data_IF_049193329748
#
_entry.id   IF_049193329748
#
_cell.length_a   1.000
_cell.length_b   1.000
_cell.length_c   1.000
_cell.angle_alpha   90.00
_cell.angle_beta   90.00
_cell.angle_gamma   90.00
#
_symmetry.space_group_name_H-M   'P 1'
#
loop_
_entity.id
_entity.type
_entity.pdbx_description
1 polymer ?
#
# COMPACT_ATOMS: atom_id res chain seq x y z
N UNK A 1 -35.10 -26.26 -6.88
CA UNK A 1 -34.20 -25.51 -7.66
C UNK A 1 -33.24 -24.78 -6.60
N UNK A 2 -31.96 -24.87 -6.77
CA UNK A 2 -31.27 -24.79 -6.21
C UNK A 2 -30.63 -23.29 -7.09
N UNK A 3 -31.14 -21.64 -6.64
CA UNK A 3 -30.61 -20.66 -7.30
C UNK A 3 -28.97 -21.17 -7.13
N UNK A 4 -28.24 -20.78 -8.57
CA UNK A 4 -26.71 -20.15 -8.10
C UNK A 4 -26.39 -19.45 -7.14
N UNK A 5 -26.09 -19.83 -5.89
CA UNK A 5 -25.58 -18.65 -4.70
C UNK A 5 -24.73 -17.39 -5.49
N UNK A 6 -25.42 -16.49 -5.46
CA UNK A 6 -24.04 -15.15 -6.48
C UNK A 6 -23.01 -15.27 -5.50
N UNK A 7 -22.05 -16.02 -5.06
CA UNK A 7 -21.11 -16.20 -4.50
C UNK A 7 -20.00 -15.32 -4.79
N UNK A 8 -19.94 -15.02 -6.36
CA UNK A 8 -19.12 -13.63 -6.66
C UNK A 8 -19.31 -12.39 -6.20
N UNK A 9 -21.11 -11.88 -6.15
CA UNK A 9 -21.11 -10.76 -5.44
C UNK A 9 -20.93 -10.87 -4.20
N UNK A 10 -20.89 -11.76 -3.04
CA UNK A 10 -21.16 -11.42 -1.67
C UNK A 10 -19.93 -11.03 -1.66
N UNK A 11 -18.30 -12.52 -2.87
CA UNK A 11 -17.09 -11.99 -2.35
C UNK A 11 -16.73 -10.54 -2.69
N UNK A 12 -16.75 -10.32 -4.06
CA UNK A 12 -16.97 -8.74 -4.42
C UNK A 12 -17.21 -7.51 -3.46
N UNK A 13 -18.37 -7.73 -2.89
CA UNK A 13 -18.64 -6.94 -1.36
C UNK A 13 -17.84 -7.12 -0.17
N UNK A 14 -17.45 -8.23 0.46
CA UNK A 14 -16.43 -8.68 1.26
C UNK A 14 -15.23 -8.07 0.80
N UNK A 15 -14.89 -8.74 0.23
CA UNK A 15 -13.13 -8.17 -0.46
C UNK A 15 -13.16 -6.76 -0.74
N UNK A 16 -13.93 -5.70 -0.74
CA UNK A 16 -14.26 -4.29 -0.88
C UNK A 16 -14.22 -4.24 0.25
N UNK A 17 -14.58 -4.30 1.18
CA UNK A 17 -14.60 -3.94 2.92
C UNK A 17 -12.92 -4.18 3.19
N UNK A 18 -12.27 -5.23 2.80
CA UNK A 18 -11.39 -5.42 3.10
C UNK A 18 -9.71 -4.47 2.34
N UNK A 19 -10.61 -3.62 1.95
CA UNK A 19 -9.48 -2.59 0.84
C UNK A 19 -10.41 -1.58 1.25
N UNK A 20 -10.15 -0.62 2.22
CA UNK A 20 -10.67 0.54 3.42
C UNK A 20 -10.73 1.64 1.99
N UNK A 21 -11.85 2.56 1.59
CA UNK A 21 -11.23 3.51 0.62
C UNK A 21 -11.02 3.59 -0.48
N UNK A 22 -10.91 2.33 -1.63
CA UNK A 22 -10.52 2.38 -2.58
C UNK A 22 -11.85 3.37 -3.68
N UNK A 23 -13.18 3.43 -3.49
CA UNK A 23 -14.10 4.46 -4.05
C UNK A 23 -13.56 5.90 -3.41
N UNK A 24 -13.13 5.82 -2.38
CA UNK A 24 -13.16 7.50 -1.25
C UNK A 24 -11.91 7.84 -2.39
N UNK A 25 -10.71 6.99 -2.37
CA UNK A 25 -9.65 7.34 -2.67
C UNK A 25 -9.20 7.69 -4.71
N UNK A 26 -10.51 7.16 -5.45
CA UNK A 26 -11.03 7.73 -6.64
C UNK A 26 -11.33 8.89 -6.33
N UNK A 27 -12.27 9.21 -5.46
CA UNK A 27 -13.07 10.33 -5.57
C UNK A 27 -12.23 11.50 -5.56
N UNK A 28 -11.18 11.14 -4.44
CA UNK A 28 -10.21 11.87 -3.68
C UNK A 28 -9.14 12.47 -4.90
N UNK A 29 -8.72 11.34 -5.89
CA UNK A 29 -7.72 11.70 -6.75
C UNK A 29 -8.19 11.99 -8.06
N UNK A 30 -9.48 12.07 -8.10
CA UNK A 30 -10.74 13.02 -9.43
C UNK A 30 -10.52 14.50 -8.95
N UNK A 31 -10.99 14.76 -7.44
CA UNK A 31 -10.99 16.13 -7.18
C UNK A 31 -9.41 16.97 -7.08
N UNK A 32 -7.96 15.91 -6.53
CA UNK A 32 -7.18 16.67 -6.60
C UNK A 32 -6.88 16.92 -8.34
N UNK A 33 -6.86 16.10 -9.17
CA UNK A 33 -6.73 16.55 -10.73
C UNK A 33 -7.71 17.87 -11.42
N UNK A 34 -8.81 18.11 -11.13
CA UNK A 34 -9.67 19.47 -11.13
C UNK A 34 -8.61 19.85 -10.72
N UNK A 35 -8.45 20.13 -9.35
CA UNK A 35 -7.93 21.11 -8.72
C UNK A 35 -6.27 21.50 -9.38
N UNK A 36 -5.85 20.49 -9.84
CA UNK A 36 -4.84 20.63 -10.59
C UNK A 36 -4.80 21.40 -12.00
N UNK A 37 -6.11 20.89 -12.74
CA UNK A 37 -6.50 21.32 -13.78
C UNK A 37 -6.60 23.17 -13.79
N UNK A 38 -7.47 23.81 -12.40
CA UNK A 38 -7.92 24.44 -12.57
C UNK A 38 -6.73 25.60 -11.98
N UNK A 39 -6.09 25.24 -11.35
CA UNK A 39 -4.57 26.02 -10.87
C UNK A 39 -3.93 25.92 -11.96
N UNK A 40 -3.82 25.34 -13.23
CA UNK A 40 -2.80 25.14 -14.41
C UNK A 40 -3.31 26.02 -15.56
N UNK A 41 -4.77 26.27 -15.49
CA UNK A 41 -5.21 27.11 -16.63
C UNK A 41 -5.23 28.60 -15.77
N UNK A 42 -4.87 29.20 -14.66
CA UNK A 42 -5.07 30.02 -13.97
C UNK A 42 -3.48 30.48 -14.08
N UNK A 43 -2.33 29.69 -14.04
CA UNK A 43 -0.78 30.02 -14.30
C UNK A 43 -1.20 30.72 -15.86
N UNK A 44 -1.74 29.96 -16.76
CA UNK A 44 -1.77 29.73 -17.89
C UNK A 44 -1.65 31.53 -18.49
N UNK A 45 -2.90 31.87 -17.63
CA UNK A 45 -3.53 33.05 -17.91
C UNK A 45 -2.65 34.29 -16.90
N UNK A 46 -1.74 33.60 -16.16
CA UNK A 46 -0.95 34.72 -15.12
C UNK A 46 -0.02 34.77 -16.15
N UNK A 47 0.84 33.58 -17.03
CA UNK A 47 1.64 33.76 -17.45
C UNK A 47 1.67 34.62 -19.03
N UNK A 48 0.58 34.82 -19.39
CA UNK A 48 0.18 35.47 -20.67
C UNK A 48 0.02 36.84 -20.59
N UNK A 49 -0.36 37.41 -19.32
CA UNK A 49 -0.21 39.04 -18.41
C UNK A 49 0.67 39.28 -17.83
N UNK A 50 2.08 38.51 -17.91
CA UNK A 50 2.81 38.74 -16.67
C UNK A 50 3.91 39.58 -17.89
N UNK A 51 3.76 40.65 -16.83
CA UNK A 51 4.83 42.09 -16.76
C UNK A 51 5.68 41.91 -15.76
N UNK A 52 7.15 41.99 -15.98
CA UNK A 52 8.70 41.48 -15.37
C UNK A 52 8.74 42.61 -13.85
N UNK A 53 8.06 43.55 -14.19
CA UNK A 53 7.85 44.90 -13.32
C UNK A 53 8.56 45.15 -11.89
N UNK A 54 7.59 44.28 -11.09
CA UNK A 54 7.30 44.22 -9.93
C UNK A 54 7.07 42.52 -9.05
N UNK A 55 7.96 42.54 -8.08
CA UNK A 55 8.10 41.52 -7.22
C UNK A 55 6.98 40.83 -6.96
N UNK A 56 6.28 41.66 -6.64
CA UNK A 56 4.66 40.90 -6.26
C UNK A 56 4.41 39.83 -7.07
N UNK A 57 4.53 40.41 -8.54
CA UNK A 57 3.82 39.60 -9.39
C UNK A 57 4.63 38.40 -9.58
N UNK A 58 6.08 38.59 -9.75
CA UNK A 58 6.60 37.80 -9.57
C UNK A 58 6.59 36.46 -8.78
N UNK A 59 6.49 36.57 -7.44
CA UNK A 59 6.26 36.21 -5.99
C UNK A 59 4.78 35.17 -6.61
N UNK A 60 3.83 36.07 -7.04
CA UNK A 60 2.56 35.47 -6.98
C UNK A 60 2.53 34.32 -7.99
N UNK A 61 2.95 34.40 -8.99
CA UNK A 61 3.59 33.50 -10.08
C UNK A 61 4.40 32.71 -9.61
N UNK A 62 5.17 32.86 -9.13
CA UNK A 62 6.45 31.22 -8.25
C UNK A 62 5.09 30.77 -7.54
N UNK A 63 4.32 31.23 -6.71
CA UNK A 63 3.04 30.68 -5.59
C UNK A 63 2.15 29.58 -6.17
N UNK A 64 1.80 30.42 -7.97
CA UNK A 64 0.90 29.10 -8.45
C UNK A 64 1.47 28.43 -9.10
N UNK A 65 2.44 28.54 -9.32
CA UNK A 65 3.23 27.42 -10.27
C UNK A 65 3.62 26.37 -9.33
N UNK A 66 4.06 26.78 -8.22
CA UNK A 66 4.18 25.37 -6.86
C UNK A 66 2.86 24.74 -6.98
N UNK A 67 2.14 25.16 -6.64
CA UNK A 67 0.37 24.63 -6.58
C UNK A 67 -0.15 23.97 -7.34
N UNK A 68 0.35 24.20 -8.65
CA UNK A 68 0.31 23.29 -9.72
C UNK A 68 0.93 22.06 -9.68
N UNK A 69 2.47 22.14 -9.62
CA UNK A 69 3.42 21.06 -9.70
C UNK A 69 2.95 20.14 -8.16
N UNK A 70 2.46 20.62 -7.13
CA UNK A 70 2.23 20.08 -5.68
C UNK A 70 0.96 19.37 -6.11
N UNK A 71 -0.41 19.29 -6.59
CA UNK A 71 -1.81 19.11 -6.90
C UNK A 71 -1.01 17.56 -8.14
N UNK A 72 -0.37 17.66 -8.93
CA UNK A 72 -0.31 17.17 -9.93
C UNK A 72 0.71 16.04 -9.55
N UNK A 73 1.42 16.26 -8.29
CA UNK A 73 2.05 15.30 -8.16
C UNK A 73 1.36 14.32 -6.95
N UNK A 74 0.84 15.22 -6.01
CA UNK A 74 -0.51 13.81 -4.83
C UNK A 74 -1.37 13.48 -5.76
N UNK A 75 -1.97 14.04 -6.87
CA UNK A 75 -2.36 13.01 -7.74
C UNK A 75 -1.90 11.76 -8.46
N UNK A 76 -0.60 12.13 -8.85
CA UNK A 76 0.29 10.87 -9.55
C UNK A 76 0.29 10.09 -8.33
N UNK A 77 0.66 10.36 -6.89
CA UNK A 77 0.84 9.65 -5.71
C UNK A 77 -0.30 8.70 -5.67
N UNK A 78 -1.15 9.23 -5.26
CA UNK A 78 -2.29 8.78 -5.26
C UNK A 78 -2.95 7.60 -6.65
N UNK A 79 -2.93 8.20 -8.15
CA UNK A 79 -2.72 7.29 -8.91
C UNK A 79 -2.42 5.86 -8.99
N UNK A 80 -0.71 5.75 -8.67
CA UNK A 80 0.01 4.79 -8.79
C UNK A 80 -0.48 3.84 -7.53
N UNK A 81 -0.82 4.75 -6.34
CA UNK A 81 -1.51 3.72 -4.87
C UNK A 81 -2.86 3.03 -5.58
N UNK A 82 -3.69 4.08 -6.31
CA UNK A 82 -5.20 2.82 -6.33
C UNK A 82 -4.52 1.52 -7.48
N UNK A 83 -3.79 2.29 -8.34
CA UNK A 83 -3.53 1.16 -9.37
C UNK A 83 -2.79 -0.15 -8.87
N UNK A 84 -2.25 0.40 -7.99
CA UNK A 84 -1.17 -1.20 -7.13
C UNK A 84 -2.48 -1.82 -6.11
N UNK A 85 -3.40 -1.31 -5.22
CA UNK A 85 -4.32 -1.71 -5.21
C UNK A 85 -5.54 -2.21 -6.15
N UNK A 86 -5.91 -2.11 -7.26
CA UNK A 86 -6.34 -2.61 -8.31
C UNK A 86 -5.76 -4.10 -8.51
N UNK A 87 -4.91 -3.94 -9.57
CA UNK A 87 -3.89 -5.23 -9.51
C UNK A 87 -4.11 -5.85 -8.54
N UNK A 88 -3.58 -5.39 -7.51
CA UNK A 88 -4.04 -6.49 -6.28
C UNK A 88 -5.16 -7.18 -5.88
N UNK A 89 -6.41 -6.50 -6.41
CA UNK A 89 -7.78 -6.93 -6.11
C UNK A 89 -7.82 -7.65 -7.28
N UNK A 90 -7.10 -7.61 -8.53
CA UNK A 90 -7.50 -8.32 -9.55
C UNK A 90 -6.94 -9.66 -9.54
N UNK A 91 -5.74 -9.70 -8.50
CA UNK A 91 -5.00 -11.10 -8.73
C UNK A 91 -5.77 -11.84 -7.33
N UNK A 92 -6.33 -11.34 -6.38
CA UNK A 92 -7.29 -11.90 -5.66
C UNK A 92 -8.94 -12.60 -6.37
N UNK A 93 -9.07 -11.91 -7.09
CA UNK A 93 -10.55 -12.40 -8.07
C UNK A 93 -9.88 -13.42 -8.74
N UNK A 94 -8.60 -13.43 -9.77
CA UNK A 94 -8.11 -14.09 -10.88
C UNK A 94 -7.79 -15.53 -10.11
N UNK A 95 -7.38 -15.51 -8.72
CA UNK A 95 -7.32 -16.72 -7.54
C UNK A 95 -8.33 -17.60 -7.78
N UNK A 96 -9.73 -17.20 -8.59
CA UNK A 96 -10.99 -18.38 -8.95
C UNK A 96 -10.40 -18.74 -10.26
N UNK A 97 -9.55 -18.53 -11.00
CA UNK A 97 -9.33 -18.71 -12.71
C UNK A 97 -7.49 -19.01 -12.53
N UNK A 98 -7.06 -19.72 -11.95
CA UNK A 98 -5.59 -20.64 -11.80
C UNK A 98 -4.25 -19.98 -11.76
N UNK A 99 -4.36 -18.76 -11.79
CA UNK A 99 -2.88 -17.86 -11.36
C UNK A 99 -2.56 -18.10 -10.30
N UNK A 100 -0.85 -18.08 -10.30
CA UNK A 100 0.06 -18.02 -9.39
C UNK A 100 -0.43 -16.85 -8.49
N UNK A 101 -0.25 -16.96 -7.03
CA UNK A 101 -0.36 -16.13 -6.06
C UNK A 101 0.65 -15.41 -5.35
N UNK A 102 1.36 -14.93 -5.34
CA UNK A 102 2.63 -14.16 -4.55
C UNK A 102 1.99 -13.22 -3.17
N UNK A 103 2.08 -13.83 -2.34
CA UNK A 103 2.19 -13.46 -1.06
C UNK A 103 2.90 -12.83 -0.61
N UNK A 104 2.89 -11.19 -0.05
CA UNK A 104 3.91 -10.51 0.55
C UNK A 104 3.18 -10.34 2.23
N UNK A 105 4.40 -10.71 3.10
CA UNK A 105 3.97 -9.94 4.39
C UNK A 105 3.64 -8.33 4.09
N UNK A 106 2.44 -8.18 5.30
CA UNK A 106 1.84 -6.80 5.73
C UNK A 106 3.14 -5.77 5.05
N UNK A 107 2.58 -4.99 3.73
CA UNK A 107 3.15 -3.78 3.36
C UNK A 107 3.21 -2.89 4.31
N UNK A 108 3.99 -2.06 4.95
CA UNK A 108 3.93 -0.99 5.38
C UNK A 108 3.27 0.44 5.44
N UNK A 109 2.29 0.67 5.85
CA UNK A 109 1.26 1.97 5.50
C UNK A 109 2.02 3.17 5.72
N UNK A 110 3.59 2.99 6.30
CA UNK A 110 4.27 3.73 7.20
C UNK A 110 5.22 4.47 5.78
N UNK A 111 5.13 4.00 4.41
CA UNK A 111 6.39 4.02 3.53
C UNK A 111 5.26 5.15 2.94
N UNK A 112 4.07 5.07 2.32
CA UNK A 112 3.12 6.10 1.67
C UNK A 112 3.38 7.32 2.56
N UNK A 113 3.20 7.68 3.61
CA UNK A 113 2.52 7.95 5.28
C UNK A 113 3.97 9.20 5.00
N UNK A 114 5.35 8.69 4.95
CA UNK A 114 6.75 8.59 4.98
C UNK A 114 6.88 9.62 3.46
N UNK A 115 6.47 9.05 2.43
CA UNK A 115 6.61 9.65 0.81
C UNK A 115 5.86 11.22 0.97
N UNK A 116 4.48 10.90 1.62
CA UNK A 116 3.81 12.47 1.63
C UNK A 116 4.06 13.37 2.59
N UNK A 117 4.94 12.88 3.63
CA UNK A 117 5.55 13.81 4.73
C UNK A 117 6.57 14.79 3.94
N UNK A 118 7.53 13.99 3.07
CA UNK A 118 8.50 14.60 2.30
C UNK A 118 7.90 15.65 1.14
N UNK A 119 6.74 15.07 0.54
CA UNK A 119 5.83 16.25 -0.38
C UNK A 119 5.41 17.29 0.06
N UNK A 120 4.91 16.99 1.34
CA UNK A 120 4.81 18.29 2.39
C UNK A 120 5.81 19.41 2.55
N UNK A 121 7.11 18.71 3.15
CA UNK A 121 8.09 19.40 3.59
C UNK A 121 8.51 20.13 2.36
N UNK A 122 8.53 19.37 1.58
CA UNK A 122 9.47 20.29 -0.19
C UNK A 122 8.05 21.90 -0.24
N UNK A 123 7.05 21.23 -0.07
CA UNK A 123 6.25 22.23 -0.59
C UNK A 123 6.56 23.59 0.61
N UNK A 124 6.92 23.33 1.79
CA UNK A 124 6.79 24.36 3.07
C UNK A 124 7.76 24.88 2.81
N UNK A 125 8.89 24.89 1.68
CA UNK A 125 10.02 25.33 1.95
C UNK A 125 10.04 26.33 1.12
N UNK A 126 9.29 25.63 0.19
CA UNK A 126 8.90 26.33 -1.47
C UNK A 126 8.01 27.19 -1.23
N UNK A 127 7.01 27.64 0.22
CA UNK A 127 6.16 28.36 0.25
C UNK A 127 7.15 29.38 1.07
N UNK A 128 8.32 29.27 1.88
CA UNK A 128 9.23 30.21 2.87
C UNK A 128 9.91 30.74 2.10
N UNK A 129 10.52 31.27 0.95
CA UNK A 129 11.73 31.03 0.71
C UNK A 129 12.85 32.23 1.46
N UNK A 130 12.03 33.36 2.41
CA UNK A 130 12.55 33.89 3.43
C UNK A 130 13.34 33.19 4.39
N UNK A 131 12.63 31.64 4.84
CA UNK A 131 13.70 30.95 5.92
C UNK A 131 14.68 30.21 5.38
N UNK A 132 15.12 30.35 4.09
CA UNK A 132 16.13 30.04 3.21
C UNK A 132 17.40 30.74 3.63
N UNK A 133 17.22 32.48 3.96
CA UNK A 133 17.94 33.24 4.03
C UNK A 133 19.49 32.62 4.70
N UNK A 134 19.67 32.05 5.45
CA UNK A 134 20.94 31.23 5.90
C UNK A 134 21.73 30.17 6.40
N UNK A 135 20.63 30.14 7.75
CA UNK A 135 20.38 28.99 9.02
C UNK A 135 19.69 27.80 8.16
N UNK A 136 18.68 28.13 7.84
CA UNK A 136 18.25 26.68 7.13
C UNK A 136 18.28 25.75 5.96
N UNK A 137 19.17 26.73 5.43
CA UNK A 137 19.61 25.74 4.28
C UNK A 137 20.62 24.80 4.85
N UNK A 138 21.24 25.16 6.01
CA UNK A 138 22.35 23.93 6.86
C UNK A 138 21.53 22.84 7.47
N UNK A 139 20.33 23.06 7.83
CA UNK A 139 19.28 22.00 8.00
C UNK A 139 18.89 21.46 7.17
N UNK A 140 18.66 21.72 6.35
CA UNK A 140 18.11 21.00 4.68
C UNK A 140 19.39 20.22 4.29
N UNK A 141 20.35 20.79 4.01
CA UNK A 141 22.07 19.96 3.78
C UNK A 141 22.08 18.83 4.63
N UNK A 142 21.66 18.82 6.18
CA UNK A 142 21.76 18.19 6.98
C UNK A 142 20.65 16.69 6.96
N UNK A 143 19.22 17.12 6.78
CA UNK A 143 18.20 16.75 6.73
C UNK A 143 18.49 15.39 5.26
N UNK A 144 18.97 15.77 4.34
CA UNK A 144 19.15 15.34 2.96
C UNK A 144 19.72 13.77 3.37
N UNK A 145 20.96 13.92 3.78
CA UNK A 145 21.59 12.49 4.48
C UNK A 145 20.48 11.51 5.10
N UNK A 146 20.22 12.20 6.12
CA UNK A 146 19.49 11.60 7.40
C UNK A 146 18.19 11.04 6.68
N UNK A 147 17.74 11.13 5.38
CA UNK A 147 16.31 11.34 4.84
C UNK A 147 16.75 10.18 4.06
N UNK A 148 17.60 9.84 3.43
CA UNK A 148 17.81 8.85 2.31
C UNK A 148 18.64 7.76 3.23
N UNK A 149 18.82 8.19 4.21
CA UNK A 149 19.60 6.68 5.10
C UNK A 149 18.04 6.24 5.57
N UNK A 150 17.00 6.91 6.19
CA UNK A 150 15.70 6.77 6.73
C UNK A 150 15.18 5.59 5.43
N UNK A 151 15.30 6.67 4.48
CA UNK A 151 14.54 5.64 3.12
C UNK A 151 15.05 4.65 2.73
N UNK A 152 16.12 4.63 3.04
CA UNK A 152 17.11 3.01 2.47
C UNK A 152 17.10 2.37 3.88
N UNK A 153 16.60 2.09 4.90
CA UNK A 153 16.21 1.55 5.90
C UNK A 153 15.16 1.28 5.41
N UNK A 154 13.89 2.06 5.26
CA UNK A 154 12.57 1.60 4.99
C UNK A 154 12.00 1.05 3.62
N UNK A 155 13.24 1.42 2.95
CA UNK A 155 13.39 0.45 1.31
C UNK A 155 14.04 -0.91 2.14
N UNK A 156 14.88 -0.87 2.50
CA UNK A 156 15.19 -2.16 3.58
C UNK A 156 14.00 -3.38 3.72
N UNK A 157 13.73 -2.29 5.21
CA UNK A 157 12.72 -3.08 5.95
C UNK A 157 11.57 -3.38 4.99
N UNK A 158 11.22 -3.04 3.48
CA UNK A 158 10.39 -3.31 2.43
C UNK A 158 10.81 -4.76 1.35
N UNK A 159 11.87 -4.51 1.03
CA UNK A 159 12.86 -5.96 0.57
C UNK A 159 13.10 -6.62 1.57
N UNK A 160 13.15 -6.61 2.65
CA UNK A 160 13.45 -7.54 3.43
C UNK A 160 12.18 -7.82 4.66
N UNK A 161 11.05 -8.02 3.76
CA UNK A 161 10.00 -8.93 4.34
C UNK A 161 10.86 -10.36 4.88
N UNK A 162 10.76 -10.90 6.04
CA UNK A 162 11.46 -12.49 6.42
C UNK A 162 10.64 -13.17 5.78
N UNK A 163 9.17 -12.91 5.22
CA UNK A 163 8.83 -14.15 4.85
C UNK A 163 7.75 -13.79 3.84
N UNK A 164 8.01 -14.19 2.68
CA UNK A 164 6.90 -14.43 1.40
C UNK A 164 6.56 -15.57 0.83
N UNK A 165 5.20 -15.81 0.46
CA UNK A 165 4.69 -16.76 -0.06
C UNK A 165 4.70 -17.00 -1.38
N UNK A 166 4.84 -17.90 -2.26
CA UNK A 166 4.12 -17.83 -4.03
C UNK A 166 3.60 -19.24 -3.47
N UNK A 167 2.15 -19.09 -4.07
CA UNK A 167 1.32 -20.12 -3.76
C UNK A 167 1.33 -20.65 -5.39
N UNK A 168 1.48 -21.54 -6.03
CA UNK A 168 1.55 -22.45 -7.05
C UNK A 168 0.70 -23.15 -6.93
N UNK A 169 -0.88 -23.55 -7.47
CA UNK A 169 -2.04 -24.39 -7.74
C UNK A 169 -2.08 -25.51 -6.00
N UNK A 170 -0.97 -26.70 -5.90
CA UNK A 170 -0.89 -27.40 -4.83
C UNK A 170 0.69 -27.26 -3.76
N UNK A 171 1.23 -26.08 -4.27
CA UNK A 171 2.81 -26.13 -4.42
C UNK A 171 2.78 -24.37 -3.69
N UNK A 172 3.04 -24.51 -2.10
CA UNK A 172 3.40 -23.49 -1.27
C UNK A 172 5.12 -23.06 -1.41
N UNK A 173 5.69 -22.01 -1.87
CA UNK A 173 7.07 -21.84 -1.73
C UNK A 173 7.62 -20.77 -0.71
N UNK A 174 8.15 -20.92 0.32
CA UNK A 174 8.59 -20.25 1.15
C UNK A 174 9.80 -19.59 1.06
N UNK A 175 9.75 -17.98 1.03
CA UNK A 175 10.94 -17.14 0.78
C UNK A 175 11.05 -16.62 2.13
N UNK A 176 12.97 -16.63 2.39
CA UNK A 176 13.42 -15.90 3.63
C UNK A 176 14.17 -15.03 3.28
N UNK A 177 13.84 -13.60 3.01
CA UNK A 177 14.84 -12.43 3.04
C UNK A 177 14.80 -12.51 1.15
N UNK A 178 14.04 -12.74 0.52
CA UNK A 178 14.17 -13.47 -0.55
C UNK A 178 14.69 -14.49 -1.70
N UNK A 179 14.89 -15.37 -0.42
CA UNK A 179 16.09 -16.65 -0.67
C UNK A 179 14.83 -17.84 -1.01
N UNK A 180 14.71 -18.83 -1.95
CA UNK A 180 13.76 -19.86 -1.51
C UNK A 180 13.97 -20.74 -0.71
N UNK A 181 13.38 -20.79 0.24
CA UNK A 181 13.77 -21.67 1.65
C UNK A 181 13.69 -22.99 1.79
N UNK A 182 12.50 -23.08 1.05
CA UNK A 182 11.58 -24.14 1.82
C UNK A 182 10.13 -24.64 0.57
N UNK A 183 10.23 -25.42 0.25
CA UNK A 183 8.98 -25.54 -0.84
C UNK A 183 7.95 -26.66 0.07
N UNK A 184 6.34 -26.75 -0.09
CA UNK A 184 5.64 -27.64 0.99
C UNK A 184 4.31 -27.92 -0.43
N UNK A 185 4.25 -29.10 -0.18
CA UNK A 185 2.92 -29.22 -1.20
C UNK A 185 1.15 -29.14 0.18
N UNK A 186 0.27 -28.69 -0.24
CA UNK A 186 -0.51 -28.67 0.20
C UNK A 186 -0.88 -29.84 1.29
N UNK A 187 -0.69 -31.40 0.44
CA UNK A 187 -0.97 -32.89 1.43
C UNK A 187 -0.36 -32.59 2.34
N UNK A 188 0.90 -32.04 2.41
CA UNK A 188 2.28 -32.53 3.51
C UNK A 188 1.57 -31.32 4.90
N UNK A 189 0.14 -30.61 4.55
CA UNK A 189 0.10 -29.53 5.70
C UNK A 189 -0.74 -30.19 6.27
N UNK A 190 -0.46 -30.33 7.80
CA UNK A 190 -1.52 -30.62 8.86
C UNK A 190 -2.42 -29.93 9.22
N UNK A 191 -2.51 -28.57 9.49
CA UNK A 191 -3.34 -27.85 9.45
C UNK A 191 -2.88 -26.51 9.79
N UNK A 192 -3.47 -25.37 9.00
CA UNK A 192 -3.50 -23.69 8.93
C UNK A 192 -3.90 -23.00 10.21
N UNK A 193 -3.60 -22.49 11.11
CA UNK A 193 -3.85 -20.94 11.74
C UNK A 193 -4.18 -20.08 10.91
N UNK A 194 -5.11 -19.37 11.61
CA UNK A 194 -5.16 -17.87 11.62
C UNK A 194 -5.82 -17.30 12.58
N UNK A 195 -5.17 -16.15 13.12
CA UNK A 195 -5.53 -15.37 14.58
C UNK A 195 -5.05 -13.89 14.39
N UNK A 196 -5.28 -13.14 15.34
CA UNK A 196 -4.93 -11.86 15.67
C UNK A 196 -4.22 -11.68 17.09
N UNK A 197 -2.83 -11.03 16.67
CA UNK A 197 -2.11 -10.54 18.02
C UNK A 197 -2.72 -9.61 18.59
N UNK A 198 -3.03 -9.43 20.06
CA UNK A 198 -3.55 -8.61 20.53
C UNK A 198 -2.56 -7.85 21.30
N UNK A 199 -1.90 -7.06 20.78
CA UNK A 199 -1.14 -5.67 21.29
C UNK A 199 -2.17 -4.56 21.48
N UNK A 200 -2.88 -4.55 22.79
CA UNK A 200 -4.19 -3.42 23.43
C UNK A 200 -5.45 -3.23 22.80
N UNK A 201 -5.72 -1.93 23.60
CA UNK A 201 -7.17 -2.00 23.33
C UNK A 201 -7.73 -1.55 21.62
N UNK A 202 -8.43 -2.80 21.32
CA UNK A 202 -9.41 -2.43 20.44
C UNK A 202 -9.48 -2.07 19.01
N UNK A 203 -8.65 -2.18 18.45
CA UNK A 203 -8.39 -1.74 16.61
C UNK A 203 -8.29 -2.89 15.75
N UNK A 204 -8.69 -3.38 14.47
CA UNK A 204 -9.27 -4.01 13.65
C UNK A 204 -7.85 -4.23 13.63
N UNK A 205 -7.56 -5.72 13.83
CA UNK A 205 -6.22 -6.27 13.84
C UNK A 205 -5.90 -6.88 12.48
N UNK A 206 -4.80 -6.60 11.83
CA UNK A 206 -4.34 -7.64 10.93
C UNK A 206 -4.31 -8.88 11.24
N UNK A 207 -4.50 -10.04 10.33
CA UNK A 207 -4.38 -11.03 10.88
C UNK A 207 -2.70 -11.79 10.48
N UNK A 208 -2.68 -13.11 11.31
CA UNK A 208 -1.12 -13.70 11.44
C UNK A 208 -1.67 -15.28 11.06
N UNK A 209 -0.80 -15.48 9.75
CA UNK A 209 -0.74 -17.24 9.31
C UNK A 209 0.19 -17.97 9.71
N UNK A 210 -0.35 -18.84 10.46
CA UNK A 210 0.96 -20.09 10.97
C UNK A 210 0.45 -21.17 10.08
N UNK A 211 1.45 -22.03 9.74
CA UNK A 211 0.90 -23.13 8.84
C UNK A 211 2.15 -23.91 9.27
N UNK A 212 1.55 -25.22 9.53
CA UNK A 212 1.64 -26.80 10.49
C UNK A 212 1.90 -28.03 9.54
N UNK A 213 3.03 -28.46 9.66
CA UNK A 213 3.45 -29.34 8.79
C UNK A 213 2.91 -30.72 9.41
N UNK A 214 3.17 -30.41 10.94
CA UNK A 214 2.51 -31.40 11.97
C UNK A 214 1.96 -30.87 13.69
N UNK A 215 1.71 -31.34 14.56
CA UNK A 215 1.20 -30.70 15.70
C UNK A 215 2.32 -29.84 16.27
N UNK A 216 4.01 -30.10 16.19
CA UNK A 216 5.05 -30.06 16.63
C UNK A 216 6.00 -29.05 15.83
N UNK A 217 5.93 -28.70 14.69
CA UNK A 217 6.43 -28.42 13.35
C UNK A 217 5.72 -27.16 12.38
N UNK A 218 6.32 -26.32 13.15
CA UNK A 218 5.78 -24.71 12.27
C UNK A 218 6.76 -24.23 11.54
N UNK A 219 6.05 -24.02 10.57
CA UNK A 219 7.04 -23.77 9.15
C UNK A 219 7.03 -22.40 8.89
N UNK A 220 5.73 -22.03 9.16
CA UNK A 220 5.73 -20.27 8.73
C UNK A 220 4.84 -20.04 9.74
N UNK A 221 5.53 -18.56 10.39
CA UNK A 221 4.70 -17.62 11.43
C UNK A 221 4.72 -16.45 10.31
N UNK A 222 3.46 -15.77 10.19
CA UNK A 222 3.72 -13.88 9.17
C UNK A 222 2.60 -13.35 9.60
N UNK A 223 2.70 -11.77 9.50
CA UNK A 223 1.37 -11.18 9.65
C UNK A 223 1.36 -10.81 8.12
N UNK A 224 0.17 -10.55 7.53
CA UNK A 224 -0.40 -10.93 6.31
C UNK A 224 -1.53 -9.64 6.44
N UNK A 225 -1.95 -9.80 5.02
CA UNK A 225 -3.21 -8.32 5.61
C UNK A 225 -4.44 -8.97 5.29
N UNK A 226 -5.86 -8.34 5.92
CA UNK A 226 -6.69 -8.78 5.46
C UNK A 226 -7.14 -9.36 3.89
N UNK A 227 -6.63 -8.42 3.28
CA UNK A 227 -7.22 -9.53 1.92
C UNK A 227 -6.88 -10.47 1.56
N UNK A 228 -4.96 -10.69 1.86
CA UNK A 228 -4.48 -12.24 1.76
C UNK A 228 -5.11 -13.24 2.30
N UNK A 229 -5.43 -12.87 3.39
CA UNK A 229 -6.45 -13.64 4.41
C UNK A 229 -7.57 -14.32 4.14
N UNK A 230 -8.31 -13.45 3.60
CA UNK A 230 -9.62 -14.32 2.53
C UNK A 230 -9.02 -15.16 1.40
N UNK A 231 -8.23 -14.91 0.65
CA UNK A 231 -7.14 -15.47 -0.66
C UNK A 231 -6.59 -16.73 0.14
N UNK A 232 -6.09 -16.66 0.90
CA UNK A 232 -5.37 -18.10 1.41
C UNK A 232 -6.24 -18.79 2.24
N UNK A 233 -7.27 -18.72 3.13
CA UNK A 233 -8.46 -18.92 3.23
C UNK A 233 -9.28 -20.01 2.70
N UNK A 234 -9.58 -19.19 1.29
CA UNK A 234 -10.48 -20.18 0.22
C UNK A 234 -9.54 -21.02 -0.30
N UNK A 235 -8.11 -20.23 -0.65
CA UNK A 235 -6.82 -20.99 -0.85
C UNK A 235 -6.79 -22.99 -0.17
N UNK A 236 -6.67 -22.72 1.05
CA UNK A 236 -6.63 -23.61 1.59
C UNK A 236 -8.07 -24.63 1.72
N UNK A 237 -9.44 -23.93 1.66
CA UNK A 237 -10.31 -24.57 1.55
C UNK A 237 -10.75 -25.37 0.13
N UNK A 238 -10.14 -24.92 -0.71
CA UNK A 238 -9.77 -25.53 -2.27
C UNK A 238 -9.32 -26.97 -2.07
N UNK A 239 -8.45 -27.10 -1.24
CA UNK A 239 -7.41 -28.16 -1.23
C UNK A 239 -7.35 -29.34 0.00
N UNK A 240 -8.92 -28.67 0.98
CA UNK A 240 -9.41 -29.58 2.01
C UNK A 240 -8.32 -29.50 2.79
N UNK A 241 -7.78 -28.69 2.73
CA UNK A 241 -6.53 -28.57 4.57
C UNK A 241 -6.99 -27.82 5.60
N UNK A 242 -6.81 -28.49 6.88
CA UNK A 242 -7.71 -27.77 7.82
C UNK A 242 -7.48 -26.83 8.61
N UNK A 243 -8.32 -26.15 8.57
CA UNK A 243 -8.31 -24.64 9.06
C UNK A 243 -9.00 -24.28 10.61
N UNK A 244 -7.84 -23.68 11.31
CA UNK A 244 -7.86 -23.45 12.51
C UNK A 244 -8.48 -21.85 12.82
N UNK A 245 -9.39 -21.55 12.75
CA UNK A 245 -9.96 -19.86 12.12
C UNK A 245 -10.19 -18.82 13.41
N UNK A 246 -8.96 -18.81 14.49
CA UNK A 246 -9.51 -18.18 15.53
C UNK A 246 -9.02 -16.09 15.35
N UNK A 247 -9.36 -15.73 14.24
CA UNK A 247 -9.81 -14.71 13.32
C UNK A 247 -11.22 -14.48 13.46
N UNK A 248 -11.12 -13.47 14.32
CA UNK A 248 -12.76 -12.75 13.80
C UNK A 248 -12.54 -11.87 12.66
N UNK A 249 -13.62 -12.27 11.81
CA UNK A 249 -14.02 -11.08 10.61
C UNK A 249 -15.05 -10.53 11.55
N UNK A 250 -14.99 -9.18 11.68
CA UNK A 250 -15.53 -8.37 12.04
C UNK A 250 -16.67 -8.79 12.74
#
# INVERSE_FOLDING_TARGET
MNEPKKWGYIYDEKLNMYVPNLPRQKKFAKVLLILALISFVALLIQIYFFDKSSYEKISFLTYTSVMVFLFLALYLVLKINIRMVEKRLEEVKELKLSKELEIKALKNRRFFAYMMLWILLIVMFVFRPHMIKTKYIFYLIFAIPLSIYNFYILFKELKNNKHSLTIFEKTIKIYYENNEKEVITTDNISYVRFYAIVLGRGRDRNPTLQIFENKEKMLVEMTIKPIDYYSLKKYFEKYNVRIDNQYREF
#
